data_IF_952765950702
#
_entry.id   IF_952765950702
#
_cell.length_a   1.000
_cell.length_b   1.000
_cell.length_c   1.000
_cell.angle_alpha   90.00
_cell.angle_beta   90.00
_cell.angle_gamma   90.00
#
_symmetry.space_group_name_H-M   'P 1'
#
loop_
_entity.id
_entity.type
_entity.pdbx_description
1 polymer ?
#
# COMPACT_ATOMS: atom_id res chain seq x y z
N UNK A 1 -4.72 13.34 -14.40
CA UNK A 1 -5.54 14.31 -15.76
C UNK A 1 -5.71 14.00 -17.17
N UNK A 2 -4.39 13.21 -17.35
CA UNK A 2 -4.55 13.02 -18.52
C UNK A 2 -5.62 11.76 -19.22
N UNK A 3 -5.81 10.79 -18.10
CA UNK A 3 -6.77 9.58 -17.89
C UNK A 3 -8.29 10.58 -17.70
N UNK A 4 -8.37 11.79 -17.46
CA UNK A 4 -9.71 12.17 -17.39
C UNK A 4 -9.94 13.15 -18.25
N UNK A 5 -8.98 13.49 -19.18
CA UNK A 5 -9.04 13.79 -20.62
C UNK A 5 -9.33 12.63 -21.57
N UNK A 6 -8.67 11.81 -21.46
CA UNK A 6 -9.15 10.65 -22.12
C UNK A 6 -10.64 9.86 -22.24
N UNK A 7 -11.12 9.71 -20.73
CA UNK A 7 -12.31 9.65 -20.31
C UNK A 7 -13.57 10.65 -21.05
N UNK A 8 -12.66 11.87 -20.83
CA UNK A 8 -13.83 13.06 -21.06
C UNK A 8 -14.01 13.12 -22.63
N UNK A 9 -13.28 12.51 -23.69
CA UNK A 9 -13.09 12.94 -24.79
C UNK A 9 -13.44 11.62 -25.69
N UNK A 10 -13.69 10.61 -24.71
CA UNK A 10 -14.01 9.18 -25.35
C UNK A 10 -15.20 8.72 -24.69
N UNK A 11 -15.88 8.16 -23.43
CA UNK A 11 -16.60 7.26 -23.21
C UNK A 11 -17.55 8.53 -22.61
N UNK A 12 -17.50 9.36 -22.51
CA UNK A 12 -18.24 10.90 -21.91
C UNK A 12 -18.32 12.19 -23.15
N UNK A 13 -18.13 11.41 -24.54
CA UNK A 13 -18.27 12.56 -25.33
C UNK A 13 -18.99 12.50 -25.95
N UNK A 14 -20.80 12.09 -25.64
CA UNK A 14 -22.24 11.93 -25.57
C UNK A 14 -22.27 13.58 -24.90
N UNK A 15 -21.86 13.75 -24.05
CA UNK A 15 -22.10 15.02 -22.84
C UNK A 15 -20.83 16.15 -22.61
N UNK A 16 -20.19 16.58 -24.05
CA UNK A 16 -19.24 17.53 -24.09
C UNK A 16 -20.40 18.82 -24.66
N UNK A 17 -21.51 18.26 -25.43
CA UNK A 17 -22.69 19.32 -25.67
C UNK A 17 -23.57 19.77 -24.35
N UNK A 18 -23.70 18.93 -23.02
CA UNK A 18 -24.86 19.24 -22.40
C UNK A 18 -24.22 19.68 -21.01
N UNK A 19 -22.90 19.89 -20.76
CA UNK A 19 -22.16 20.24 -19.85
C UNK A 19 -20.82 20.72 -19.65
N UNK A 20 -21.12 22.19 -18.38
CA UNK A 20 -19.57 22.60 -18.82
C UNK A 20 -18.28 21.61 -18.92
N UNK A 21 -16.90 22.00 -19.65
CA UNK A 21 -16.07 21.01 -19.76
C UNK A 21 -14.99 20.35 -18.31
N UNK A 22 -15.49 21.87 -17.53
CA UNK A 22 -15.21 21.57 -15.78
C UNK A 22 -15.85 20.16 -15.56
N UNK A 23 -17.19 20.29 -15.51
CA UNK A 23 -18.03 19.22 -14.78
C UNK A 23 -17.67 17.93 -15.44
N UNK A 24 -17.10 17.39 -16.46
CA UNK A 24 -17.28 16.42 -17.46
C UNK A 24 -16.08 16.08 -17.42
N UNK A 25 -15.19 16.68 -16.85
CA UNK A 25 -13.48 16.53 -16.07
C UNK A 25 -13.68 15.78 -14.82
N UNK A 26 -14.27 16.11 -14.26
CA UNK A 26 -14.90 15.93 -13.17
C UNK A 26 -15.85 14.59 -12.80
N UNK A 27 -16.61 14.40 -13.62
CA UNK A 27 -17.61 13.26 -14.17
C UNK A 27 -16.88 12.26 -14.24
N UNK A 28 -15.61 12.23 -15.50
CA UNK A 28 -14.78 11.66 -15.97
C UNK A 28 -13.94 10.92 -14.48
N UNK A 29 -13.24 11.85 -13.66
CA UNK A 29 -12.52 11.48 -12.47
C UNK A 29 -13.26 11.15 -11.70
N UNK A 30 -14.67 11.05 -11.43
CA UNK A 30 -15.10 10.16 -10.19
C UNK A 30 -15.75 8.54 -11.39
N UNK A 31 -16.05 8.59 -12.63
CA UNK A 31 -16.27 6.86 -13.02
C UNK A 31 -14.55 6.29 -12.81
N UNK A 32 -13.38 7.42 -13.01
CA UNK A 32 -12.45 6.15 -12.99
C UNK A 32 -12.09 5.99 -11.60
N UNK A 33 -12.08 6.84 -10.35
CA UNK A 33 -12.54 6.36 -9.08
C UNK A 33 -13.58 5.90 -8.76
N UNK A 34 -14.84 5.17 -9.00
CA UNK A 34 -15.46 3.89 -8.19
C UNK A 34 -15.14 3.30 -9.48
N UNK A 35 -14.60 2.91 -10.65
CA UNK A 35 -14.64 2.02 -11.40
C UNK A 35 -13.55 0.98 -10.49
N UNK A 36 -12.33 1.88 -10.51
CA UNK A 36 -11.25 1.56 -9.88
C UNK A 36 -11.03 1.07 -8.42
N UNK A 37 -12.16 1.43 -7.81
CA UNK A 37 -12.96 1.05 -6.20
C UNK A 37 -13.48 -0.14 -6.27
N UNK A 38 -14.66 -0.94 -7.23
CA UNK A 38 -14.84 -1.97 -7.53
C UNK A 38 -13.62 -3.19 -8.11
N UNK A 39 -12.80 -2.31 -9.01
CA UNK A 39 -11.86 -3.55 -9.08
C UNK A 39 -10.86 -3.65 -8.30
N UNK A 40 -10.58 -2.47 -7.70
CA UNK A 40 -9.15 -3.13 -6.30
C UNK A 40 -10.14 -3.92 -5.34
N UNK A 41 -11.65 -3.66 -4.83
CA UNK A 41 -12.02 -4.53 -4.18
C UNK A 41 -12.08 -6.10 -4.57
N UNK A 42 -11.79 -6.36 -5.46
CA UNK A 42 -11.77 -8.21 -6.26
C UNK A 42 -10.02 -7.77 -6.75
N UNK A 43 -9.71 -7.09 -7.14
CA UNK A 43 -8.12 -7.13 -6.46
C UNK A 43 -7.47 -7.98 -4.95
N UNK A 44 -7.97 -7.08 -4.13
CA UNK A 44 -7.94 -7.84 -2.82
C UNK A 44 -8.61 -8.83 -2.62
N UNK A 45 -9.75 -9.59 -3.13
CA UNK A 45 -10.07 -10.21 -2.79
C UNK A 45 -9.17 -11.48 -3.22
N UNK A 46 -8.61 -11.65 -4.55
CA UNK A 46 -7.90 -12.17 -4.94
C UNK A 46 -7.03 -12.39 -4.65
N UNK A 47 -6.20 -11.47 -4.34
CA UNK A 47 -4.51 -11.76 -3.64
C UNK A 47 -5.27 -12.04 -1.92
N UNK A 48 -5.76 -11.63 -1.38
CA UNK A 48 -6.03 -12.00 0.00
C UNK A 48 -6.10 -13.56 -0.18
N UNK A 49 -7.17 -14.59 -0.78
CA UNK A 49 -7.22 -16.05 -1.48
C UNK A 49 -5.95 -16.44 -1.72
N UNK A 50 -4.99 -15.76 -2.47
CA UNK A 50 -3.62 -16.76 -3.16
C UNK A 50 -2.57 -16.46 -1.39
N UNK A 51 -2.82 -15.26 -0.47
CA UNK A 51 -2.13 -15.06 0.78
C UNK A 51 -2.55 -16.06 1.25
N UNK A 52 -3.75 -16.11 1.81
CA UNK A 52 -3.98 -16.95 3.15
C UNK A 52 -4.97 -18.29 2.93
N UNK A 53 -4.80 -18.10 1.87
CA UNK A 53 -5.38 -19.70 0.77
C UNK A 53 -7.32 -19.47 1.50
N UNK A 54 -7.57 -18.77 2.19
CA UNK A 54 -9.02 -18.59 3.14
C UNK A 54 -9.96 -17.77 2.25
N UNK A 55 -10.52 -18.69 1.28
CA UNK A 55 -11.75 -17.69 0.64
C UNK A 55 -12.58 -16.64 1.49
N UNK A 56 -12.96 -17.16 2.87
CA UNK A 56 -14.11 -16.73 3.61
C UNK A 56 -13.32 -15.70 3.99
N UNK A 57 -11.91 -15.33 4.37
CA UNK A 57 -11.53 -14.40 5.14
C UNK A 57 -10.75 -13.10 3.77
N UNK A 58 -10.63 -13.81 2.58
CA UNK A 58 -10.54 -12.76 1.58
C UNK A 58 -12.08 -12.14 1.22
N UNK A 59 -13.20 -12.85 0.88
CA UNK A 59 -14.27 -12.20 0.64
C UNK A 59 -14.60 -11.11 1.69
N UNK A 60 -14.43 -11.44 3.39
CA UNK A 60 -14.82 -10.11 4.18
C UNK A 60 -14.01 -9.03 4.37
N UNK A 61 -12.39 -9.51 3.73
CA UNK A 61 -11.48 -8.23 3.52
C UNK A 61 -12.06 -7.58 2.97
N UNK A 62 -12.38 -7.92 0.92
CA UNK A 62 -12.80 -7.01 0.08
C UNK A 62 -13.71 -6.26 0.57
N UNK A 63 -15.23 -7.04 1.01
CA UNK A 63 -16.33 -6.28 1.55
C UNK A 63 -15.51 -4.60 2.42
N UNK A 64 -14.93 -5.10 3.47
CA UNK A 64 -14.16 -4.36 4.90
C UNK A 64 -13.54 -2.69 4.23
N UNK A 65 -13.02 -3.29 2.65
CA UNK A 65 -11.91 -2.45 1.78
C UNK A 65 -13.35 -1.27 1.24
N UNK A 66 -14.52 -2.16 0.71
CA UNK A 66 -15.75 -1.46 0.19
C UNK A 66 -16.28 0.01 1.31
N UNK A 67 -16.05 -0.53 2.57
CA UNK A 67 -16.81 -0.07 3.83
C UNK A 67 -15.44 0.73 4.55
N UNK A 68 -14.38 0.99 3.97
CA UNK A 68 -13.35 1.71 4.54
C UNK A 68 -13.52 2.67 5.13
N UNK A 69 -12.75 3.16 6.76
CA UNK A 69 -13.64 4.56 6.69
C UNK A 69 -13.03 5.78 6.07
N UNK A 70 -11.80 5.18 4.78
CA UNK A 70 -11.97 6.45 3.98
C UNK A 70 -12.84 6.82 2.29
N UNK A 71 -13.52 5.67 2.58
CA UNK A 71 -14.60 5.35 1.51
C UNK A 71 -15.06 6.98 0.76
N UNK A 72 -15.45 8.05 1.30
CA UNK A 72 -15.08 9.67 0.28
C UNK A 72 -14.62 9.47 -0.04
N UNK A 73 -13.08 9.39 -0.30
CA UNK A 73 -12.13 9.41 -0.95
C UNK A 73 -11.93 8.46 -2.17
N UNK A 74 -12.48 7.08 -2.07
CA UNK A 74 -12.95 6.30 -2.91
C UNK A 74 -14.10 6.27 -3.84
N UNK A 75 -14.84 7.33 -4.02
CA UNK A 75 -15.99 7.90 -4.75
C UNK A 75 -15.47 9.23 -5.47
N UNK A 76 -14.50 9.99 -4.62
CA UNK A 76 -14.34 11.05 -5.39
C UNK A 76 -13.05 10.93 -6.21
N UNK A 77 -13.56 12.27 -6.84
CA UNK A 77 -11.82 11.74 -7.81
C UNK A 77 -10.77 12.05 -7.89
N UNK A 78 -10.54 11.15 -6.62
CA UNK A 78 -9.01 11.60 -5.84
C UNK A 78 -7.81 10.60 -6.82
N UNK A 79 -6.88 9.87 -6.45
CA UNK A 79 -6.17 8.93 -7.16
C UNK A 79 -5.78 8.08 -6.30
N UNK A 80 -6.68 7.86 -4.65
CA UNK A 80 -7.09 6.79 -3.91
C UNK A 80 -7.27 5.23 -4.41
N UNK A 81 -8.24 5.41 -5.24
CA UNK A 81 -9.30 3.89 -6.11
C UNK A 81 -8.08 4.04 -7.04
N UNK A 82 -7.40 4.60 -7.87
CA UNK A 82 -6.79 3.96 -8.76
C UNK A 82 -5.62 3.31 -8.40
N UNK A 83 -4.67 3.81 -7.12
CA UNK A 83 -4.04 3.65 -6.63
C UNK A 83 -3.95 2.65 -6.06
N UNK A 84 -4.73 1.99 -5.67
CA UNK A 84 -5.32 0.94 -4.37
C UNK A 84 -5.40 -0.45 -5.70
N UNK A 85 -6.20 -0.22 -6.87
CA UNK A 85 -6.10 -0.93 -7.83
C UNK A 85 -5.14 -1.05 -8.14
N UNK A 86 -4.36 -0.55 -8.71
CA UNK A 86 -2.61 -0.88 -9.42
C UNK A 86 -1.61 -1.53 -7.73
N UNK A 87 -2.40 -0.90 -6.41
CA UNK A 87 -1.42 -1.43 -6.07
C UNK A 87 -1.48 -3.26 -5.60
N UNK A 88 -3.49 -3.48 -5.21
CA UNK A 88 -3.28 -5.13 -5.07
C UNK A 88 -3.20 -5.80 -6.32
N UNK A 89 -3.15 -5.18 -7.87
CA UNK A 89 -3.19 -5.83 -9.03
C UNK A 89 -1.86 -6.17 -8.92
N UNK A 90 -0.71 -5.19 -8.82
CA UNK A 90 0.75 -5.44 -8.94
C UNK A 90 1.43 -6.64 -8.20
N UNK A 91 0.25 -6.69 -6.62
CA UNK A 91 0.91 -7.63 -5.56
C UNK A 91 0.43 -9.02 -6.09
N UNK A 92 -0.67 -8.64 -7.10
CA UNK A 92 -1.55 -10.20 -7.41
C UNK A 92 -0.35 -10.68 -8.19
N UNK A 93 -0.09 -9.97 -9.32
CA UNK A 93 0.75 -10.63 -10.17
C UNK A 93 2.34 -10.88 -9.57
N UNK A 94 2.97 -10.12 -8.52
CA UNK A 94 3.97 -10.32 -8.24
C UNK A 94 3.91 -11.66 -7.52
N UNK A 95 2.61 -12.15 -6.87
CA UNK A 95 2.07 -13.33 -6.15
C UNK A 95 2.18 -14.58 -6.96
N UNK A 96 1.76 -14.21 -8.36
CA UNK A 96 1.62 -14.98 -9.58
C UNK A 96 2.96 -15.50 -10.00
N UNK A 97 3.51 -14.87 -9.96
CA UNK A 97 5.13 -15.02 -10.75
C UNK A 97 5.52 -14.08 -11.71
N UNK A 98 4.22 -13.34 -12.21
CA UNK A 98 4.50 -12.36 -13.88
C UNK A 98 5.17 -10.83 -12.70
N UNK A 99 6.32 -10.76 -12.34
CA UNK A 99 7.34 -9.78 -11.97
C UNK A 99 7.77 -8.43 -12.85
N UNK A 100 7.84 -9.09 -13.91
CA UNK A 100 7.61 -7.79 -14.96
C UNK A 100 6.48 -6.88 -14.94
N UNK A 101 5.14 -7.45 -15.56
CA UNK A 101 3.85 -7.18 -15.42
C UNK A 101 3.91 -6.68 -13.96
N UNK A 102 4.13 -6.64 -13.10
CA UNK A 102 4.12 -6.36 -11.46
C UNK A 102 5.10 -5.00 -11.65
N UNK A 103 6.30 -4.76 -11.98
CA UNK A 103 6.90 -3.71 -11.98
C UNK A 103 6.32 -2.51 -12.72
N UNK A 104 5.79 -2.95 -14.21
CA UNK A 104 4.94 -2.16 -15.13
C UNK A 104 3.80 -1.41 -14.44
N UNK A 105 2.87 -2.42 -13.67
CA UNK A 105 1.75 -2.14 -13.02
C UNK A 105 1.92 -0.90 -11.62
N UNK A 106 3.00 -1.62 -10.90
CA UNK A 106 3.92 -0.31 -9.99
C UNK A 106 4.49 0.33 -10.69
N UNK A 107 4.76 0.86 -11.63
CA UNK A 107 5.65 2.45 -11.93
C UNK A 107 4.30 2.97 -12.40
N UNK A 108 3.29 2.32 -12.46
CA UNK A 108 1.88 3.39 -12.77
C UNK A 108 1.37 4.20 -11.49
N UNK A 109 1.93 3.15 -9.97
CA UNK A 109 0.95 3.44 -9.09
C UNK A 109 2.35 4.33 -8.50
N UNK A 110 3.43 4.94 -9.09
CA UNK A 110 4.57 5.91 -8.76
C UNK A 110 3.81 7.31 -9.02
N UNK A 111 3.54 7.11 -10.63
CA UNK A 111 2.63 8.33 -11.29
C UNK A 111 1.47 8.36 -10.47
N UNK A 112 0.94 7.76 -9.68
CA UNK A 112 -0.17 8.43 -9.15
C UNK A 112 -0.03 9.29 -7.84
N UNK A 113 0.67 8.27 -7.07
CA UNK A 113 1.47 8.94 -5.95
C UNK A 113 2.94 8.40 -5.45
N UNK A 114 3.43 9.40 -4.80
CA UNK A 114 5.25 9.24 -4.85
C UNK A 114 5.29 8.34 -3.47
N UNK A 115 4.33 7.16 -2.79
CA UNK A 115 4.67 6.47 -1.94
C UNK A 115 4.50 5.28 -2.73
N UNK A 116 4.30 4.61 -4.09
CA UNK A 116 4.05 3.99 -5.24
C UNK A 116 5.99 3.43 -5.10
N UNK A 117 6.75 4.74 -5.14
CA UNK A 117 8.01 3.82 -4.74
C UNK A 117 8.88 2.65 -3.75
N UNK A 118 7.55 2.14 -3.02
CA UNK A 118 7.97 1.34 -1.71
C UNK A 118 7.32 -0.13 -2.27
N UNK A 119 6.74 0.05 -3.33
CA UNK A 119 6.90 -1.45 -3.67
C UNK A 119 7.52 -2.13 -4.78
N UNK A 120 8.58 -1.06 -4.67
CA UNK A 120 10.14 -1.49 -5.32
C UNK A 120 10.62 -2.40 -4.30
N UNK A 121 10.44 -2.25 -3.10
CA UNK A 121 10.72 -2.93 -2.09
C UNK A 121 10.25 -4.48 -1.82
N UNK A 122 9.33 -5.01 -2.63
CA UNK A 122 9.29 -6.67 -3.02
C UNK A 122 10.15 -7.44 -4.06
N UNK A 123 10.86 -6.45 -4.73
CA UNK A 123 12.16 -7.04 -5.59
C UNK A 123 13.05 -7.06 -4.98
N UNK A 124 13.18 -6.09 -4.26
CA UNK A 124 14.81 -5.65 -2.96
C UNK A 124 14.39 -6.68 -2.03
N UNK A 125 13.19 -6.80 -1.78
CA UNK A 125 13.26 -8.13 -0.92
C UNK A 125 13.83 -9.37 -1.39
N UNK A 126 13.06 -9.71 -2.64
CA UNK A 126 13.26 -10.93 -3.27
C UNK A 126 14.70 -11.44 -3.60
N UNK A 127 15.43 -9.83 -3.49
CA UNK A 127 17.05 -9.76 -4.74
C UNK A 127 17.75 -10.67 -2.82
N UNK A 128 17.17 -10.16 -2.05
CA UNK A 128 17.98 -10.09 -0.81
C UNK A 128 18.10 -11.26 -0.20
N UNK A 129 16.79 -11.73 -0.95
CA UNK A 129 16.24 -13.20 0.19
C UNK A 129 16.86 -14.33 -1.12
N UNK A 130 17.04 -14.17 -2.47
CA UNK A 130 17.97 -15.02 -3.26
C UNK A 130 19.50 -14.90 -2.98
N UNK A 131 20.11 -13.93 -2.70
CA UNK A 131 21.50 -13.73 -2.31
C UNK A 131 21.97 -14.31 -0.90
N UNK A 132 20.44 -14.10 0.13
CA UNK A 132 20.93 -15.00 1.17
C UNK A 132 21.15 -16.18 0.81
N UNK A 133 20.57 -16.54 0.15
CA UNK A 133 20.33 -18.10 0.17
C UNK A 133 21.18 -18.77 -0.50
N UNK A 134 21.92 -18.13 -1.88
CA UNK A 134 23.08 -18.87 -2.55
C UNK A 134 23.93 -18.97 -1.31
N UNK A 135 24.41 -17.70 -0.43
CA UNK A 135 25.38 -18.10 0.85
C UNK A 135 24.75 -18.91 2.05
N UNK A 136 24.16 -19.23 2.20
CA UNK A 136 23.63 -19.62 3.72
C UNK A 136 23.62 -21.40 3.18
N UNK A 137 23.04 -21.73 1.33
CA UNK A 137 22.38 -22.77 1.62
C UNK A 137 23.02 -23.79 0.30
N UNK A 138 24.25 -22.60 -0.13
CA UNK A 138 25.21 -23.86 -0.72
C UNK A 138 26.84 -24.13 0.08
N UNK A 139 26.94 -25.66 -0.33
CA UNK A 139 27.97 -25.99 0.48
C UNK A 139 29.33 -25.87 0.08
N UNK A 140 30.44 -25.71 -0.17
CA UNK A 140 31.71 -24.22 0.17
C UNK A 140 32.47 -24.91 -1.01
N UNK A 141 31.92 -26.24 -1.38
CA UNK A 141 32.93 -27.22 -2.71
C UNK A 141 32.55 -26.56 -4.07
N UNK A 142 31.15 -26.44 -4.30
CA UNK A 142 31.44 -26.90 -5.74
C UNK A 142 29.87 -25.40 -6.21
N UNK A 143 30.14 -24.86 -5.82
CA UNK A 143 28.91 -24.08 -6.56
C UNK A 143 29.07 -23.82 -8.04
N UNK A 144 28.22 -24.42 -8.90
CA UNK A 144 28.95 -24.59 -10.63
C UNK A 144 29.07 -23.16 -10.80
N UNK A 145 29.26 -22.99 -12.13
CA UNK A 145 29.69 -21.57 -12.83
C UNK A 145 28.21 -20.98 -13.17
N UNK A 146 27.34 -22.07 -13.61
CA UNK A 146 25.79 -21.64 -14.33
C UNK A 146 25.15 -21.06 -13.37
N UNK A 147 25.49 -21.77 -11.57
CA UNK A 147 24.52 -21.20 -10.69
C UNK A 147 24.47 -19.56 -10.30
N UNK A 148 26.46 -19.20 -10.77
CA UNK A 148 26.48 -17.84 -10.33
C UNK A 148 25.53 -16.98 -11.17
N UNK A 149 25.58 -17.77 -12.61
CA UNK A 149 26.13 -16.47 -13.62
C UNK A 149 24.22 -16.77 -13.64
N UNK A 150 23.04 -17.35 -13.04
CA UNK A 150 21.91 -17.24 -12.63
C UNK A 150 21.43 -16.26 -11.70
N UNK A 151 22.45 -16.73 -10.34
CA UNK A 151 22.13 -15.62 -9.63
C UNK A 151 22.67 -13.90 -9.98
N UNK A 152 23.66 -13.98 -10.74
CA UNK A 152 24.01 -12.46 -11.35
C UNK A 152 22.50 -12.03 -12.41
N UNK A 153 22.29 -12.93 -13.31
CA UNK A 153 20.98 -12.28 -13.80
C UNK A 153 19.40 -12.02 -13.07
N UNK A 154 19.61 -13.01 -12.42
CA UNK A 154 18.47 -13.30 -11.94
C UNK A 154 18.37 -12.07 -10.77
N UNK A 155 19.69 -11.53 -10.47
CA UNK A 155 19.58 -10.25 -9.55
C UNK A 155 19.83 -9.04 -10.18
N UNK A 156 20.56 -9.29 -11.43
CA UNK A 156 20.19 -7.73 -12.44
C UNK A 156 18.70 -7.52 -12.96
N UNK A 157 17.99 -8.38 -13.07
CA UNK A 157 16.53 -8.32 -13.20
C UNK A 157 15.84 -8.16 -12.40
N UNK A 158 15.64 -8.45 -11.39
CA UNK A 158 15.14 -8.02 -9.99
C UNK A 158 15.90 -6.23 -9.51
N UNK A 159 16.53 -6.15 -9.56
CA UNK A 159 17.21 -4.37 -9.99
C UNK A 159 16.59 -3.59 -10.89
N UNK A 160 16.85 -4.63 -11.95
CA UNK A 160 15.47 -3.90 -13.29
C UNK A 160 14.17 -3.39 -12.79
N UNK A 161 13.69 -4.10 -12.61
CA UNK A 161 12.52 -4.21 -11.70
C UNK A 161 12.10 -3.37 -10.89
N UNK A 162 13.13 -3.16 -9.81
CA UNK A 162 13.08 -2.29 -8.63
C UNK A 162 13.06 -0.74 -9.34
N UNK A 163 13.81 -0.36 -10.39
CA UNK A 163 14.36 0.55 -11.33
C UNK A 163 13.25 1.13 -11.79
N UNK A 164 12.52 0.25 -12.83
CA UNK A 164 10.88 0.38 -13.28
C UNK A 164 10.23 1.32 -12.30
N UNK A 165 9.60 0.78 -11.43
CA UNK A 165 8.87 0.98 -10.41
C UNK A 165 9.50 2.43 -9.79
N UNK A 166 10.57 2.46 -9.71
CA UNK A 166 11.15 3.93 -9.02
C UNK A 166 11.21 4.98 -9.76
N UNK A 167 11.30 4.67 -11.51
CA UNK A 167 11.27 5.53 -12.75
C UNK A 167 10.65 7.13 -12.92
N UNK A 168 9.48 6.71 -12.63
CA UNK A 168 8.32 7.75 -12.61
C UNK A 168 8.77 8.72 -11.75
N UNK A 169 8.81 8.13 -10.24
CA UNK A 169 9.40 9.38 -9.16
C UNK A 169 10.62 9.96 -9.42
N UNK A 170 11.08 9.71 -10.55
CA UNK A 170 12.63 10.18 -10.85
C UNK A 170 12.07 11.18 -11.74
N UNK A 171 11.40 10.87 -12.45
CA UNK A 171 10.98 11.62 -13.86
C UNK A 171 10.26 13.18 -13.77
N UNK A 172 9.67 12.82 -12.63
CA UNK A 172 8.52 14.07 -11.80
C UNK A 172 9.89 14.88 -11.78
N UNK A 173 10.45 14.46 -10.01
CA UNK A 173 11.54 15.68 -9.59
C UNK A 173 12.16 15.97 -11.21
N UNK A 174 12.77 15.67 -11.95
CA UNK A 174 13.11 16.00 -13.22
C UNK A 174 12.52 16.86 -13.78
N UNK A 175 11.48 16.36 -14.06
CA UNK A 175 10.37 17.96 -14.81
C UNK A 175 9.93 19.03 -13.65
N UNK A 176 9.74 18.90 -12.39
CA UNK A 176 9.78 19.79 -11.53
C UNK A 176 10.92 20.92 -10.85
N UNK A 177 12.25 20.56 -11.37
CA UNK A 177 13.48 20.72 -11.51
C UNK A 177 13.40 21.68 -12.71
N UNK A 178 13.36 21.17 -14.11
CA UNK A 178 13.81 21.88 -15.33
C UNK A 178 12.53 22.93 -15.33
N UNK A 179 10.83 22.54 -14.42
CA UNK A 179 10.37 23.55 -14.72
C UNK A 179 10.28 25.14 -13.51
N UNK A 180 11.33 24.86 -12.41
CA UNK A 180 11.16 25.94 -11.53
C UNK A 180 12.98 26.17 -11.18
N UNK A 181 13.59 25.83 -11.31
CA UNK A 181 15.44 26.12 -11.48
C UNK A 181 15.93 26.27 -12.72
N UNK A 182 15.32 26.47 -13.64
CA UNK A 182 16.12 26.79 -14.98
C UNK A 182 15.77 28.00 -15.67
N UNK A 183 15.38 29.07 -14.87
CA UNK A 183 15.24 30.68 -15.05
C UNK A 183 16.44 31.38 -15.27
N UNK A 184 16.60 31.79 -16.73
CA UNK A 184 17.79 32.43 -16.73
C UNK A 184 17.99 33.69 -15.71
N UNK A 185 17.20 33.85 -15.19
CA UNK A 185 16.94 35.00 -14.03
C UNK A 185 17.04 34.37 -12.54
N UNK A 186 18.34 34.27 -11.80
CA UNK A 186 18.62 33.54 -10.64
C UNK A 186 17.55 34.11 -9.58
N UNK A 187 17.13 35.21 -9.75
CA UNK A 187 16.15 35.82 -8.01
C UNK A 187 14.72 35.23 -8.29
N UNK A 188 14.32 34.25 -10.05
CA UNK A 188 12.87 33.65 -10.17
C UNK A 188 13.44 32.17 -9.89
N UNK A 189 14.31 31.48 -9.52
CA UNK A 189 14.39 30.24 -9.20
C UNK A 189 14.18 30.17 -7.86
N UNK A 190 13.46 28.93 -7.87
CA UNK A 190 12.93 28.68 -6.19
C UNK A 190 14.11 28.45 -5.45
N UNK A 191 13.66 28.66 -3.85
CA UNK A 191 15.41 28.55 -3.26
C UNK A 191 15.66 27.12 -3.01
N UNK A 192 14.45 26.04 -3.19
CA UNK A 192 15.30 24.72 -2.77
C UNK A 192 16.37 24.43 -4.11
N UNK A 193 16.11 25.50 -5.33
CA UNK A 193 17.49 24.77 -6.53
C UNK A 193 18.39 24.97 -5.90
N UNK A 194 18.90 25.63 -5.02
CA UNK A 194 20.24 25.84 -4.28
C UNK A 194 20.60 25.29 -3.23
N UNK A 195 19.61 24.87 -2.56
CA UNK A 195 19.80 24.50 -1.04
C UNK A 195 19.96 23.16 -0.34
N UNK A 196 20.88 22.42 -1.18
CA UNK A 196 20.89 20.57 -0.63
C UNK A 196 21.90 20.21 -2.04
N UNK A 197 22.83 19.13 -1.46
CA UNK A 197 23.11 17.77 -2.26
C UNK A 197 21.80 17.24 -3.51
N UNK A 198 20.78 17.09 -2.94
CA UNK A 198 19.71 16.65 -3.77
C UNK A 198 18.18 17.67 -4.11
N UNK A 199 18.47 18.43 -5.38
CA UNK A 199 17.64 19.34 -5.08
C UNK A 199 15.77 19.09 -5.31
N UNK A 200 15.34 18.29 -4.31
CA UNK A 200 14.19 17.66 -4.83
C UNK A 200 12.71 18.57 -4.66
N UNK A 201 11.86 18.94 -5.41
CA UNK A 201 10.31 19.56 -5.47
C UNK A 201 9.35 18.61 -4.48
N UNK A 202 9.75 17.59 -4.26
CA UNK A 202 8.82 16.45 -3.20
C UNK A 202 9.22 17.16 -1.36
N UNK A 203 10.20 16.94 -1.41
CA UNK A 203 10.80 16.98 0.02
C UNK A 203 10.48 18.48 0.00
N UNK A 204 10.98 19.52 -0.59
CA UNK A 204 10.49 20.84 -0.15
C UNK A 204 8.94 21.48 -0.37
N UNK A 205 8.07 20.46 -1.15
CA UNK A 205 6.83 21.26 -1.04
C UNK A 205 6.55 20.51 0.31
N UNK A 206 6.71 19.09 0.92
CA UNK A 206 6.28 18.59 1.95
C UNK A 206 7.25 19.46 3.34
N UNK A 207 8.18 19.67 3.21
CA UNK A 207 8.67 20.72 4.80
C UNK A 207 8.18 21.72 4.36
N UNK A 208 8.16 22.86 3.19
CA UNK A 208 8.12 24.55 3.27
C UNK A 208 6.58 24.64 3.26
N UNK A 209 5.68 23.45 2.60
CA UNK A 209 4.06 24.19 2.69
C UNK A 209 3.18 23.54 3.23
N UNK A 210 3.61 21.96 3.64
CA UNK A 210 3.04 21.53 4.93
C UNK A 210 3.65 21.43 6.03
N UNK A 211 4.74 21.74 6.64
CA UNK A 211 5.77 21.56 7.33
C UNK A 211 5.44 20.25 8.27
N UNK A 212 5.91 18.90 7.17
CA UNK A 212 6.28 17.64 7.44
C UNK A 212 7.16 17.31 7.40
N UNK A 213 7.59 16.55 8.96
CA UNK A 213 9.14 16.31 9.63
C UNK A 213 8.69 15.36 10.64
N UNK A 214 9.94 15.01 10.65
CA UNK A 214 9.54 14.02 12.47
C UNK A 214 9.42 14.60 13.43
N UNK A 215 8.38 14.47 13.77
CA UNK A 215 7.63 14.72 14.87
C UNK A 215 7.28 16.24 14.84
N UNK A 216 6.79 16.76 14.00
CA UNK A 216 6.70 18.04 14.02
C UNK A 216 5.21 18.55 14.03
N UNK A 217 4.27 17.50 13.50
CA UNK A 217 2.48 17.52 14.34
C UNK A 217 2.04 17.40 15.32
N UNK A 218 3.09 17.06 16.34
CA UNK A 218 2.89 16.30 17.72
C UNK A 218 2.68 17.43 18.86
N UNK A 219 1.82 18.34 18.31
CA UNK A 219 1.56 19.52 19.53
C UNK A 219 -0.15 19.01 19.82
N UNK A 220 -0.47 19.85 21.25
CA UNK A 220 -1.31 19.86 22.27
C UNK A 220 -2.49 20.18 21.32
N UNK A 221 -2.92 21.39 20.33
CA UNK A 221 -3.52 21.82 19.78
C UNK A 221 -3.96 20.71 18.84
N UNK A 222 -3.50 19.80 18.40
CA UNK A 222 -3.50 18.45 17.16
C UNK A 222 -4.21 17.07 17.79
N UNK A 223 -4.39 17.36 19.43
CA UNK A 223 -5.30 16.19 20.25
C UNK A 223 -6.46 15.70 19.67
N UNK A 224 -7.47 16.73 19.47
CA UNK A 224 -8.42 16.25 18.44
C UNK A 224 -8.38 15.51 17.05
N UNK A 225 -7.21 15.50 16.80
CA UNK A 225 -7.23 15.11 15.18
C UNK A 225 -6.47 13.42 15.53
N UNK A 226 -5.97 13.40 16.38
CA UNK A 226 -5.17 12.47 17.11
C UNK A 226 -6.17 10.94 17.95
N UNK A 227 -7.04 11.80 18.40
CA UNK A 227 -8.14 11.28 18.96
C UNK A 227 -9.11 10.49 17.66
N UNK A 228 -9.46 11.15 16.60
CA UNK A 228 -10.50 11.03 16.19
C UNK A 228 -9.63 9.90 15.16
N UNK A 229 -8.52 10.09 14.40
CA UNK A 229 -7.58 8.93 13.63
C UNK A 229 -7.08 7.92 14.74
N UNK A 230 -7.46 7.54 16.40
CA UNK A 230 -6.90 6.37 17.34
C UNK A 230 -7.42 5.22 17.21
N UNK A 231 -8.93 5.34 16.63
CA UNK A 231 -9.09 3.57 16.64
C UNK A 231 -8.35 3.10 15.24
N UNK A 232 -8.50 3.85 14.36
CA UNK A 232 -7.91 3.15 13.15
C UNK A 232 -5.66 3.15 13.30
N UNK A 233 -5.12 4.04 13.94
CA UNK A 233 -3.85 3.32 14.21
C UNK A 233 -3.88 2.48 14.97
N UNK A 234 -4.86 2.12 16.52
CA UNK A 234 -4.74 0.84 17.24
C UNK A 234 -5.32 -0.22 16.26
N UNK A 235 -6.43 -0.10 15.34
CA UNK A 235 -6.15 -1.36 14.52
C UNK A 235 -5.25 -1.61 13.75
N UNK A 236 -4.79 -0.53 13.41
CA UNK A 236 -3.37 -0.93 12.66
C UNK A 236 -2.26 -1.24 13.45
N UNK A 237 -1.92 -0.66 14.85
CA UNK A 237 -0.79 -1.43 15.13
C UNK A 237 -1.31 -2.74 16.18
N UNK A 238 -2.55 -3.39 16.35
CA UNK A 238 -2.59 -4.37 16.89
C UNK A 238 -2.74 -5.39 15.86
N UNK A 239 -2.76 -5.07 14.45
CA UNK A 239 -2.74 -5.96 13.74
C UNK A 239 -1.69 -7.09 13.12
N UNK A 240 -0.13 -5.62 12.79
CA UNK A 240 0.95 -5.84 13.08
C UNK A 240 1.59 -6.10 14.32
N UNK A 241 1.02 -6.39 15.62
CA UNK A 241 1.50 -7.07 16.96
C UNK A 241 0.70 -8.09 16.70
N UNK A 242 -0.48 -8.33 15.97
CA UNK A 242 -0.90 -10.13 16.28
C UNK A 242 0.31 -11.06 15.58
N UNK A 243 0.03 -10.47 14.35
CA UNK A 243 0.63 -11.02 13.12
C UNK A 243 2.41 -11.19 13.79
N UNK A 244 3.01 -10.34 14.26
CA UNK A 244 4.42 -10.23 15.06
C UNK A 244 4.15 -11.35 16.22
N UNK A 245 3.05 -11.58 16.56
CA UNK A 245 3.52 -11.93 18.08
C UNK A 245 3.17 -13.89 17.69
N UNK A 246 2.17 -14.17 16.28
CA UNK A 246 1.70 -15.30 16.13
C UNK A 246 3.12 -15.59 14.88
N UNK A 247 4.50 -15.18 14.43
CA UNK A 247 5.01 -15.96 13.39
C UNK A 247 6.53 -16.08 14.76
N UNK A 248 7.19 -17.28 14.48
CA UNK A 248 8.62 -17.48 15.06
C UNK A 248 9.37 -16.44 15.41
N UNK A 249 10.07 -15.82 16.48
CA UNK A 249 10.75 -14.79 16.68
C UNK A 249 12.36 -14.57 15.64
N UNK A 250 12.63 -15.76 15.62
CA UNK A 250 14.05 -16.24 14.36
C UNK A 250 13.36 -15.39 12.90
N UNK A 251 12.03 -15.66 12.50
CA UNK A 251 11.30 -14.99 11.50
C UNK A 251 11.34 -13.50 11.15
N UNK A 252 10.70 -13.00 12.34
CA UNK A 252 10.74 -11.46 12.19
C UNK A 252 12.09 -10.86 12.62
N UNK A 253 12.90 -11.29 13.02
CA UNK A 253 14.26 -10.65 13.72
C UNK A 253 14.93 -10.77 12.04
N UNK A 254 14.80 -11.59 11.00
CA UNK A 254 15.52 -11.70 10.28
C UNK A 254 15.02 -11.42 8.74
N UNK A 255 13.56 -10.83 9.39
CA UNK A 255 12.24 -10.72 8.05
C UNK A 255 12.13 -11.87 7.56
N UNK A 256 12.31 -12.70 7.77
CA UNK A 256 11.90 -14.10 6.47
C UNK A 256 13.39 -13.93 5.32
N UNK A 257 14.01 -13.16 5.91
CA UNK A 257 15.32 -13.42 4.58
C UNK A 257 16.46 -14.56 4.77
N UNK A 258 16.40 -14.98 6.23
CA UNK A 258 16.99 -16.52 6.20
C UNK A 258 16.03 -18.22 5.57
N UNK A 259 16.71 -18.93 5.10
CA UNK A 259 15.59 -20.30 5.59
C UNK A 259 15.37 -20.54 6.97
N UNK A 260 14.12 -20.94 6.73
CA UNK A 260 13.36 -21.68 8.31
C UNK A 260 14.26 -23.36 8.34
N UNK A 261 14.34 -23.11 9.53
CA UNK A 261 15.57 -24.15 9.63
C UNK A 261 14.47 -25.75 9.25
N UNK A 262 14.79 -26.84 8.95
CA UNK A 262 14.29 -27.58 7.97
C UNK A 262 13.65 -28.55 9.50
N UNK A 263 12.63 -28.12 9.41
CA UNK A 263 11.29 -29.27 10.53
C UNK A 263 11.28 -30.39 9.84
N UNK A 264 11.61 -31.31 9.90
CA UNK A 264 11.48 -32.63 9.42
C UNK A 264 10.23 -32.76 8.35
N UNK A 265 10.57 -33.22 7.40
CA UNK A 265 9.54 -33.34 6.13
C UNK A 265 8.65 -34.99 7.11
N UNK A 266 7.76 -34.77 7.57
CA UNK A 266 6.74 -35.57 8.90
C UNK A 266 5.89 -35.14 8.66
N UNK A 267 5.62 -33.67 9.41
CA UNK A 267 4.09 -33.83 9.33
C UNK A 267 4.12 -32.74 8.18
N UNK A 268 2.78 -33.75 7.41
CA UNK A 268 2.09 -33.55 6.03
C UNK A 268 1.92 -31.77 6.20
N UNK A 269 1.96 -30.75 5.54
CA UNK A 269 1.47 -30.14 5.36
C UNK A 269 -0.24 -30.16 4.79
N UNK A 270 -0.86 -30.62 5.88
CA UNK A 270 -1.93 -30.87 6.14
C UNK A 270 -2.59 -29.66 6.49
N UNK A 271 -2.32 -28.64 6.25
CA UNK A 271 -2.96 -27.24 6.98
C UNK A 271 -4.16 -26.65 6.01
N UNK A 272 -3.68 -27.27 5.14
CA UNK A 272 -4.89 -26.93 3.97
C UNK A 272 -6.37 -28.02 4.83
N UNK A 273 -7.45 -26.93 4.83
CA UNK A 273 -8.85 -27.37 5.17
C UNK A 273 -9.41 -27.44 7.22
N UNK A 274 -8.54 -27.10 7.96
CA UNK A 274 -9.22 -27.01 9.13
C UNK A 274 -8.64 -25.83 9.88
N UNK A 275 -7.97 -25.14 9.65
CA UNK A 275 -7.73 -24.16 10.78
C UNK A 275 -8.92 -23.15 10.40
N UNK A 276 -9.77 -22.28 11.45
CA UNK A 276 -10.45 -21.30 11.36
C UNK A 276 -10.38 -20.03 10.79
N UNK A 277 -11.24 -19.89 10.04
CA UNK A 277 -10.84 -18.84 8.70
C UNK A 277 -10.07 -17.68 9.37
N UNK A 278 -10.53 -17.03 10.84
CA UNK A 278 -9.61 -15.77 11.77
C UNK A 278 -8.72 -16.13 12.04
N UNK A 279 -8.14 -17.38 11.59
CA UNK A 279 -6.54 -18.00 12.01
C UNK A 279 -5.46 -18.19 11.08
N UNK A 280 -6.17 -17.65 9.54
CA UNK A 280 -5.68 -17.98 8.86
C UNK A 280 -4.29 -16.02 8.61
N UNK A 281 -5.01 -15.37 8.88
CA UNK A 281 -4.26 -14.49 8.89
C UNK A 281 -2.87 -14.38 9.69
N UNK A 282 -3.15 -14.75 10.65
CA UNK A 282 -1.76 -14.76 11.68
C UNK A 282 -0.64 -16.17 11.33
N UNK A 283 -1.29 -17.52 11.06
CA UNK A 283 -0.35 -18.23 10.19
C UNK A 283 0.45 -18.19 8.83
N UNK A 284 -0.50 -16.96 7.94
CA UNK A 284 0.14 -17.35 7.02
C UNK A 284 1.17 -16.52 6.67
N UNK A 285 2.21 -17.66 6.52
CA UNK A 285 3.92 -17.14 6.00
C UNK A 285 3.93 -16.23 4.96
N UNK A 286 3.10 -16.54 3.82
CA UNK A 286 3.57 -15.40 2.68
C UNK A 286 3.19 -14.35 2.62
N UNK A 287 2.28 -14.03 4.04
CA UNK A 287 1.76 -12.22 4.33
C UNK A 287 3.27 -11.01 4.95
N UNK A 288 4.48 -11.65 5.25
CA UNK A 288 4.92 -11.39 5.88
C UNK A 288 5.68 -9.78 4.79
N UNK A 289 5.77 -10.24 3.63
CA UNK A 289 6.49 -8.83 2.85
C UNK A 289 5.35 -7.61 2.89
N UNK A 290 3.83 -8.00 3.15
CA UNK A 290 3.22 -7.20 2.92
C UNK A 290 2.85 -6.59 4.21
N UNK A 291 3.39 -7.29 5.34
CA UNK A 291 2.92 -6.51 6.90
C UNK A 291 4.12 -5.38 6.99
N UNK A 292 5.21 -5.87 6.30
CA UNK A 292 6.56 -5.33 6.44
C UNK A 292 6.27 -3.86 5.90
N UNK A 293 5.69 -4.20 4.44
CA UNK A 293 5.73 -2.91 4.13
C UNK A 293 4.60 -1.66 4.85
N UNK A 294 3.35 -2.62 5.31
CA UNK A 294 2.31 -1.94 6.30
C UNK A 294 2.92 -1.17 7.11
N UNK A 295 4.04 -1.85 8.01
CA UNK A 295 4.52 -1.32 9.23
C UNK A 295 5.34 -0.45 8.73
N UNK A 296 6.44 -0.16 7.72
CA UNK A 296 7.04 1.23 7.16
C UNK A 296 6.30 1.98 7.27
N UNK A 297 4.85 1.81 6.10
CA UNK A 297 4.24 3.12 5.65
C UNK A 297 3.62 3.66 7.27
N UNK A 298 3.38 2.76 7.98
CA UNK A 298 2.41 3.21 9.45
C UNK A 298 3.42 3.98 9.94
N UNK A 299 4.95 3.71 10.27
CA UNK A 299 5.79 3.88 10.87
C UNK A 299 5.66 5.98 10.48
N UNK A 300 6.26 5.28 8.94
CA UNK A 300 6.20 6.80 8.35
C UNK A 300 5.03 7.81 8.33
N UNK A 301 3.94 7.07 8.45
CA UNK A 301 2.67 7.99 8.72
C UNK A 301 3.02 8.53 9.73
N UNK A 302 2.85 8.03 11.02
CA UNK A 302 2.97 8.58 12.28
C UNK A 302 3.96 9.73 12.84
N UNK A 303 5.57 8.89 12.48
CA UNK A 303 6.47 10.10 12.43
C UNK A 303 6.73 11.49 11.66
N UNK A 304 5.95 11.19 10.12
CA UNK A 304 6.22 12.40 9.46
C UNK A 304 5.09 13.16 9.37
N UNK A 305 4.16 12.40 8.97
CA UNK A 305 3.24 13.33 7.78
C UNK A 305 1.86 13.56 8.99
N UNK A 306 0.98 14.56 8.78
CA UNK A 306 -0.32 14.69 9.57
C UNK A 306 -1.10 13.42 9.45
N UNK A 307 -1.79 13.29 10.87
CA UNK A 307 -2.26 12.10 11.13
C UNK A 307 -3.33 12.03 10.42
N UNK A 308 -4.31 13.12 10.40
CA UNK A 308 -5.21 13.60 9.14
C UNK A 308 -5.47 12.57 7.91
N UNK A 309 -3.74 12.12 7.71
CA UNK A 309 -3.59 12.07 6.14
C UNK A 309 -3.83 10.01 6.42
N UNK A 310 -3.72 9.46 7.34
CA UNK A 310 -3.39 8.28 7.71
C UNK A 310 -4.06 7.10 7.14
N UNK A 311 -5.94 7.16 7.43
CA UNK A 311 -6.76 6.55 6.66
C UNK A 311 -6.74 6.80 5.39
N UNK A 312 -6.34 7.84 4.89
CA UNK A 312 -6.29 7.81 2.78
C UNK A 312 -4.91 6.87 2.40
N UNK A 313 -3.79 7.09 3.67
CA UNK A 313 -2.33 7.01 2.53
C UNK A 313 -2.47 5.33 3.10
N UNK A 314 -3.15 4.54 3.67
CA UNK A 314 -3.47 2.87 4.31
C UNK A 314 -3.92 2.28 3.82
N UNK A 315 -5.33 3.02 2.50
CA UNK A 315 -6.32 2.33 2.15
C UNK A 315 -5.68 1.30 1.04
N UNK A 316 -4.75 1.17 0.94
CA UNK A 316 -3.75 0.44 0.03
C UNK A 316 -3.38 -1.13 0.89
N UNK A 317 -3.46 -0.69 1.60
CA UNK A 317 -2.55 -2.15 2.22
C UNK A 317 -3.34 -3.27 2.71
N UNK A 318 -3.55 -4.37 1.68
CA UNK A 318 -4.31 -5.95 2.32
C UNK A 318 -4.48 -6.17 2.94
N UNK A 319 -2.73 -6.34 4.11
CA UNK A 319 -2.59 -6.86 5.10
C UNK A 319 -3.65 -5.96 6.51
N UNK A 320 -4.02 -4.81 6.49
CA UNK A 320 -4.87 -4.53 7.23
C UNK A 320 -6.61 -5.15 7.06
N UNK A 321 -6.42 -5.17 5.52
CA UNK A 321 -8.15 -5.31 5.57
C UNK A 321 -8.33 -7.19 5.89
N UNK A 322 -7.20 -7.88 5.80
CA UNK A 322 -7.11 -8.95 5.79
C UNK A 322 -6.88 -9.44 7.35
N UNK A 323 -6.49 -8.53 8.34
CA UNK A 323 -6.24 -8.60 9.80
C UNK A 323 -7.82 -7.92 10.20
N UNK A 324 -8.38 -7.22 9.70
CA UNK A 324 -9.82 -6.68 10.21
C UNK A 324 -10.77 -7.79 9.51
N UNK A 325 -10.59 -8.37 8.71
CA UNK A 325 -11.75 -9.58 8.16
C UNK A 325 -11.29 -10.74 9.70
N UNK A 326 -10.25 -10.88 9.78
CA UNK A 326 -9.80 -12.03 10.62
C UNK A 326 -10.89 -11.84 12.36
N UNK A 327 -10.37 -10.08 12.53
CA UNK A 327 -11.37 -9.74 13.59
C UNK A 327 -13.26 -9.76 13.68
N UNK A 328 -13.14 -9.74 12.68
CA UNK A 328 -14.87 -9.71 12.53
C UNK A 328 -15.05 -11.37 12.21
N UNK A 329 -14.46 -12.00 11.52
CA UNK A 329 -14.79 -13.84 11.56
C UNK A 329 -14.68 -14.18 12.85
N UNK A 330 -13.63 -13.57 13.84
CA UNK A 330 -13.52 -14.12 15.20
C UNK A 330 -14.67 -13.84 15.91
N UNK A 331 -15.18 -12.79 16.01
CA UNK A 331 -16.09 -12.12 16.51
C UNK A 331 -17.89 -12.83 15.59
N UNK A 332 -18.02 -13.05 14.79
CA UNK A 332 -19.22 -13.64 14.12
C UNK A 332 -19.10 -15.16 14.35
N UNK A 333 -18.21 -15.52 14.34
CA UNK A 333 -18.22 -17.17 14.45
C UNK A 333 -17.01 -17.53 15.39
N UNK A 334 -16.46 -17.17 16.13
CA UNK A 334 -15.35 -17.28 17.47
C UNK A 334 -16.46 -18.06 18.48
N UNK A 335 -15.76 -18.53 19.84
CA UNK A 335 -16.38 -19.03 20.53
C UNK A 335 -17.08 -17.84 21.61
N UNK A 336 -16.36 -16.31 21.92
CA UNK A 336 -16.56 -15.71 22.42
C UNK A 336 -16.47 -14.82 21.24
N UNK A 337 -17.31 -13.25 21.77
CA UNK A 337 -18.00 -12.33 20.69
C UNK A 337 -16.44 -11.34 20.92
N UNK A 338 -15.47 -11.41 19.87
CA UNK A 338 -14.02 -10.51 19.91
C UNK A 338 -14.77 -9.03 19.77
N UNK A 339 -14.06 -8.31 20.85
CA UNK A 339 -14.52 -7.04 20.98
C UNK A 339 -14.09 -6.40 19.63
N UNK A 340 -12.58 -6.92 18.89
CA UNK A 340 -12.28 -5.77 17.97
C UNK A 340 -12.66 -6.12 16.69
N UNK A 341 -13.54 -6.79 16.05
CA UNK A 341 -14.71 -7.54 15.56
C UNK A 341 -15.99 -6.94 15.56
N UNK A 342 -16.12 -6.33 16.61
CA UNK A 342 -17.62 -5.92 16.81
C UNK A 342 -17.08 -4.31 16.71
N UNK A 343 -16.21 -3.80 17.24
CA UNK A 343 -15.71 -2.22 16.93
C UNK A 343 -15.55 -1.96 15.45
N UNK A 344 -15.12 -2.88 15.00
CA UNK A 344 -14.44 -2.57 13.10
C UNK A 344 -16.37 -2.33 12.28
N UNK A 345 -16.86 -3.61 12.88
CA UNK A 345 -18.52 -3.38 11.99
C UNK A 345 -19.07 -2.03 12.12
N UNK A 346 -19.06 -1.52 13.54
CA UNK A 346 -19.97 -0.38 13.65
C UNK A 346 -19.01 0.98 13.48
N UNK A 347 -17.85 0.32 13.25
CA UNK A 347 -16.72 1.97 12.73
C UNK A 347 -16.60 2.14 11.42
N UNK A 348 -16.74 1.13 10.51
CA UNK A 348 -16.31 1.35 8.93
C UNK A 348 -17.74 2.34 8.72
N UNK A 349 -18.81 1.63 9.18
CA UNK A 349 -19.91 2.14 8.68
C UNK A 349 -20.60 3.55 8.99
N UNK A 350 -20.27 3.80 10.90
CA UNK A 350 -20.08 4.99 10.96
C UNK A 350 -19.72 5.89 10.33
N UNK A 351 -18.23 5.90 10.16
CA UNK A 351 -16.86 6.74 9.48
C UNK A 351 -17.72 7.20 8.57
N UNK A 352 -17.99 5.98 7.69
CA UNK A 352 -18.71 6.53 5.99
C UNK A 352 -19.37 7.45 6.13
N UNK A 353 -20.36 7.49 7.17
CA UNK A 353 -21.58 8.76 7.12
C UNK A 353 -21.01 9.80 7.86
N UNK A 354 -20.10 9.73 8.74
CA UNK A 354 -19.40 10.80 9.11
C UNK A 354 -18.68 11.51 8.47
N UNK A 355 -17.64 10.72 7.92
CA UNK A 355 -16.38 11.23 7.18
C UNK A 355 -17.05 11.68 5.66
N UNK A 356 -18.09 11.29 5.15
CA UNK A 356 -18.90 11.59 3.97
C UNK A 356 -18.99 13.46 4.35
N UNK A 357 -19.81 13.31 5.61
CA UNK A 357 -20.49 14.74 5.79
C UNK A 357 -19.12 15.65 5.86
N UNK A 358 -18.12 14.96 6.95
CA UNK A 358 -16.93 16.55 7.33
C UNK A 358 -16.34 16.64 5.83
N UNK A 359 -16.14 15.45 4.71
CA UNK A 359 -15.53 15.82 3.56
C UNK A 359 -16.37 16.82 2.94
N UNK A 360 -17.85 16.80 2.64
CA UNK A 360 -18.54 17.48 1.80
C UNK A 360 -18.59 19.21 2.45
N UNK A 361 -18.44 19.10 4.26
CA UNK A 361 -18.19 20.61 4.30
C UNK A 361 -16.59 21.12 4.17
N UNK A 362 -15.69 20.21 3.55
CA UNK A 362 -14.59 20.89 3.20
C UNK A 362 -13.74 20.30 4.78
N UNK A 363 -14.27 19.79 6.02
CA UNK A 363 -13.48 19.71 7.17
C UNK A 363 -12.67 18.26 7.07
N UNK A 364 -11.36 17.85 7.56
CA UNK A 364 -10.73 17.25 7.83
C UNK A 364 -11.40 15.91 8.09
N UNK A 365 -12.01 15.15 7.39
CA UNK A 365 -13.02 13.62 7.48
C UNK A 365 -11.60 12.41 8.32
N UNK A 366 -10.12 13.08 8.96
CA UNK A 366 -9.72 12.74 10.22
C UNK A 366 -8.48 13.51 10.20
#
# INVERSE_FOLDING_TARGET
PLAMRLVASTLLAPLQGLVSPTILLLLAGACIANVSAVLASVALYLLGRRLTRSDQLARVAAFLFALTPSAAFLSAPYTESPFALLSFSGMLLHAEGYGTLAALTWSLTTTLRSNGILHAGFFLYELARRVIRHFCSTPSSFSSFGAWVQLIISSGLLLLRALIVFGPFVAIQMYGHFRYCSSPNPMENRSWCTTGTLPMIYSFVQDHYWNCGPFRYYTLRQLPNFLLASPFILLTGAGVWVYAKAQPSRRLITLGLFPDATHNKGRTDASGTGDEPHVAYASSKTLLPYVILWFVQVTYALITMHVQVILRFLTSQPALYLFASSCVLAHLQGPHRHLGGWAILHYFPLYNVVGIVLFAHFLPPA
#
